data_IF_756266915472
#
_entry.id   IF_756266915472
#
_cell.length_a   1.000
_cell.length_b   1.000
_cell.length_c   1.000
_cell.angle_alpha   90.00
_cell.angle_beta   90.00
_cell.angle_gamma   90.00
#
_symmetry.space_group_name_H-M   'P 1'
#
loop_
_entity.id
_entity.type
_entity.pdbx_description
1 polymer ?
#
# COMPACT_ATOMS: atom_id res chain seq x y z
N UNK A 1 31.17 31.69 -75.93
CA UNK A 1 32.94 32.10 -75.88
C UNK A 1 33.29 30.79 -74.85
N UNK A 2 33.18 29.69 -74.86
CA UNK A 2 33.80 28.87 -74.03
C UNK A 2 35.27 29.09 -72.99
N UNK A 3 35.09 29.10 -71.92
CA UNK A 3 36.69 28.65 -71.40
C UNK A 3 36.43 27.36 -70.27
N UNK A 4 36.59 26.78 -70.20
CA UNK A 4 36.86 25.75 -69.30
C UNK A 4 37.62 25.52 -67.90
N UNK A 5 37.95 25.54 -66.99
CA UNK A 5 38.65 24.44 -65.51
C UNK A 5 38.55 24.85 -64.52
N UNK A 6 37.91 23.24 -63.90
CA UNK A 6 37.92 22.54 -62.96
C UNK A 6 38.84 23.42 -61.83
N UNK A 7 38.80 23.28 -60.72
CA UNK A 7 39.46 23.23 -59.43
C UNK A 7 38.45 22.18 -58.30
N UNK A 8 38.39 21.26 -58.29
CA UNK A 8 38.31 20.35 -57.75
C UNK A 8 38.97 19.94 -56.19
N UNK A 9 38.08 20.34 -55.32
CA UNK A 9 38.82 20.40 -53.69
C UNK A 9 37.72 19.01 -52.69
N UNK A 10 37.91 18.16 -52.46
CA UNK A 10 36.99 17.02 -51.78
C UNK A 10 37.35 17.64 -50.68
N UNK A 11 35.78 17.38 -49.64
CA UNK A 11 36.17 17.33 -48.19
C UNK A 11 34.97 16.58 -48.39
N UNK A 12 34.99 15.18 -48.23
CA UNK A 12 34.72 14.15 -47.80
C UNK A 12 34.50 14.04 -46.65
N UNK A 13 33.48 15.52 -45.46
CA UNK A 13 33.31 15.34 -44.26
C UNK A 13 32.38 14.46 -44.05
N UNK A 14 32.58 13.36 -44.07
CA UNK A 14 31.06 12.17 -43.69
C UNK A 14 31.45 13.25 -42.15
N UNK A 15 30.25 14.00 -41.51
CA UNK A 15 29.60 14.17 -40.25
C UNK A 15 29.10 12.90 -39.98
N UNK A 16 29.45 11.90 -39.29
CA UNK A 16 29.05 11.07 -38.55
C UNK A 16 28.65 11.43 -37.42
N UNK A 17 27.56 12.52 -37.30
CA UNK A 17 26.76 12.77 -36.04
C UNK A 17 26.85 11.82 -35.47
N UNK A 18 27.48 11.38 -34.21
CA UNK A 18 27.97 10.88 -33.01
C UNK A 18 26.30 11.05 -32.27
N UNK A 19 25.40 10.23 -32.62
CA UNK A 19 24.07 9.95 -31.88
C UNK A 19 24.53 9.59 -30.60
N UNK A 20 24.47 10.60 -29.73
CA UNK A 20 24.56 10.68 -28.16
C UNK A 20 23.41 9.50 -27.59
N UNK A 21 23.51 8.16 -28.01
CA UNK A 21 22.90 6.98 -26.96
C UNK A 21 21.61 7.64 -25.97
N UNK A 22 20.83 8.14 -26.07
CA UNK A 22 19.74 8.63 -24.97
C UNK A 22 19.69 7.40 -24.13
N UNK A 23 20.33 6.88 -23.89
CA UNK A 23 19.79 5.69 -22.71
C UNK A 23 19.60 6.29 -21.39
N UNK A 24 18.92 5.98 -20.81
CA UNK A 24 18.50 6.39 -19.13
C UNK A 24 20.01 5.74 -18.36
N UNK A 25 20.41 6.47 -17.46
CA UNK A 25 21.38 5.53 -16.51
C UNK A 25 20.74 4.87 -15.34
N UNK A 26 19.51 5.35 -15.13
CA UNK A 26 18.43 4.70 -14.34
C UNK A 26 17.99 3.17 -14.66
N UNK A 27 18.71 1.87 -14.32
CA UNK A 27 17.82 0.63 -14.65
C UNK A 27 16.50 0.49 -14.61
N UNK A 28 16.04 0.26 -15.52
CA UNK A 28 14.51 0.12 -15.67
C UNK A 28 13.59 -1.08 -14.55
N UNK A 29 14.32 -1.69 -13.74
CA UNK A 29 14.27 -2.75 -12.92
C UNK A 29 14.10 -1.55 -11.63
N UNK A 30 14.85 -0.28 -11.31
CA UNK A 30 14.48 0.48 -9.95
C UNK A 30 13.16 1.07 -9.80
N UNK A 31 12.46 1.53 -11.18
CA UNK A 31 10.88 2.01 -11.03
C UNK A 31 10.49 1.25 -10.92
N UNK A 32 10.37 -0.39 -10.48
CA UNK A 32 9.86 -1.17 -10.64
C UNK A 32 9.97 -2.45 -10.21
N UNK A 33 10.76 -2.38 -9.14
CA UNK A 33 11.45 -2.98 -7.98
C UNK A 33 10.27 -2.28 -6.59
N UNK A 34 9.74 -3.66 -6.32
CA UNK A 34 9.49 -3.62 -4.97
C UNK A 34 10.10 -3.79 -3.67
N UNK A 35 10.59 -2.39 -3.11
CA UNK A 35 11.70 -3.01 -1.37
C UNK A 35 11.08 -2.76 -0.77
N UNK A 36 11.65 -3.47 0.43
CA UNK A 36 11.46 -3.06 2.12
C UNK A 36 11.80 -1.86 2.12
N UNK A 37 11.03 -0.68 2.99
CA UNK A 37 11.37 0.04 3.90
C UNK A 37 11.94 0.09 5.10
N UNK A 38 13.41 0.55 5.44
CA UNK A 38 13.70 0.61 7.00
C UNK A 38 13.48 2.03 7.75
N UNK A 39 13.49 1.86 9.18
CA UNK A 39 12.66 2.71 9.81
C UNK A 39 13.79 3.67 9.79
N UNK A 40 14.77 4.40 9.78
CA UNK A 40 15.27 5.24 9.06
C UNK A 40 15.00 6.28 7.48
N UNK A 41 13.94 5.54 7.19
CA UNK A 41 13.22 6.18 5.71
C UNK A 41 12.23 6.12 5.94
N UNK A 42 11.43 6.25 7.18
CA UNK A 42 9.84 6.68 7.91
C UNK A 42 9.43 7.83 7.93
N UNK A 43 10.26 8.85 7.40
CA UNK A 43 10.02 10.35 7.25
C UNK A 43 9.50 10.43 5.33
N UNK A 44 10.32 9.93 4.87
CA UNK A 44 9.96 10.20 3.42
C UNK A 44 8.94 8.95 2.71
N UNK A 45 8.55 7.62 3.40
CA UNK A 45 7.83 7.07 3.46
C UNK A 45 6.33 7.28 3.85
N UNK A 46 6.60 8.28 5.23
CA UNK A 46 5.72 9.17 5.66
C UNK A 46 4.34 10.06 5.25
N UNK A 47 5.88 11.01 4.65
CA UNK A 47 5.48 11.96 3.73
C UNK A 47 4.58 11.60 2.06
N UNK A 48 5.08 10.41 2.03
CA UNK A 48 4.42 9.72 0.82
C UNK A 48 3.03 9.01 1.09
N UNK A 49 2.83 8.83 2.36
CA UNK A 49 1.29 8.24 2.55
C UNK A 49 0.42 9.63 2.69
N UNK A 50 1.36 10.87 3.48
CA UNK A 50 0.21 11.38 3.60
C UNK A 50 0.06 12.49 2.48
N UNK A 51 0.74 12.45 1.61
CA UNK A 51 0.47 13.15 0.06
C UNK A 51 -1.02 11.68 -0.49
N UNK A 52 -0.84 11.09 -0.32
CA UNK A 52 -1.40 10.12 -0.76
C UNK A 52 -3.11 10.12 -0.28
N UNK A 53 -2.93 10.41 1.32
CA UNK A 53 -4.18 10.92 1.85
C UNK A 53 -4.44 12.22 2.09
N UNK A 54 -3.53 12.94 1.59
CA UNK A 54 -4.07 15.11 1.82
C UNK A 54 -5.58 14.86 1.26
N UNK A 55 -6.75 14.20 1.20
CA UNK A 55 -7.49 14.28 0.99
C UNK A 55 -8.18 13.23 1.12
N UNK A 56 -8.22 12.34 1.75
CA UNK A 56 -8.99 11.04 2.61
C UNK A 56 -9.74 11.32 3.32
N UNK A 57 -11.29 10.95 3.66
CA UNK A 57 -12.19 11.64 4.39
C UNK A 57 -11.97 10.75 6.06
N UNK A 58 -11.48 9.57 6.09
CA UNK A 58 -11.12 9.13 7.22
C UNK A 58 -9.65 9.82 7.88
N UNK A 59 -8.28 10.02 7.28
CA UNK A 59 -7.54 11.28 7.92
C UNK A 59 -7.92 12.51 8.37
N UNK A 60 -9.27 12.99 7.15
CA UNK A 60 -9.70 14.08 7.86
C UNK A 60 -10.25 14.29 9.07
N UNK A 61 -11.59 13.27 9.01
CA UNK A 61 -11.86 13.22 10.34
C UNK A 61 -11.42 13.09 11.62
N UNK A 62 -10.07 11.98 11.53
CA UNK A 62 -9.66 12.51 12.75
C UNK A 62 -8.36 13.36 13.29
N UNK A 63 -8.12 13.99 11.94
CA UNK A 63 -7.31 15.27 12.21
C UNK A 63 -7.30 16.75 11.90
N UNK A 64 -8.82 17.41 11.34
CA UNK A 64 -9.61 18.35 10.96
C UNK A 64 -10.96 18.24 11.35
N UNK A 65 -10.89 17.99 12.95
CA UNK A 65 -12.01 18.00 13.68
C UNK A 65 -12.56 19.44 14.35
N UNK A 66 -13.68 19.95 14.36
CA UNK A 66 -14.55 21.10 14.55
C UNK A 66 -13.11 22.02 15.62
N UNK A 67 -12.73 21.19 16.70
CA UNK A 67 -11.95 21.68 18.17
C UNK A 67 -10.20 22.36 17.30
N UNK A 68 -10.39 22.06 15.76
CA UNK A 68 -9.12 22.36 15.10
C UNK A 68 -9.93 23.87 14.20
N UNK A 69 -10.76 24.78 14.33
CA UNK A 69 -10.98 25.18 13.35
C UNK A 69 -10.10 26.28 13.19
N UNK A 70 -9.14 26.68 14.57
CA UNK A 70 -8.02 27.66 14.42
C UNK A 70 -7.02 27.30 13.55
N UNK A 71 -6.81 26.09 13.79
CA UNK A 71 -5.38 26.02 13.03
C UNK A 71 -5.06 25.96 11.81
N UNK A 72 -4.26 26.59 11.57
CA UNK A 72 -3.56 26.54 9.84
C UNK A 72 -3.55 25.39 9.40
N UNK A 73 -3.67 25.62 7.81
CA UNK A 73 -3.36 24.26 7.20
C UNK A 73 -2.36 23.49 6.94
N UNK A 74 -0.86 24.54 7.18
CA UNK A 74 0.22 23.70 7.84
C UNK A 74 0.70 23.31 8.65
N UNK A 75 -0.12 23.22 9.82
CA UNK A 75 -0.24 22.82 11.46
C UNK A 75 -1.04 21.48 10.45
N UNK A 76 -2.04 21.78 10.24
CA UNK A 76 -2.55 20.71 10.29
C UNK A 76 -1.89 19.28 9.55
N UNK A 77 -1.47 19.84 8.23
CA UNK A 77 -0.69 19.45 7.49
C UNK A 77 0.30 18.54 8.33
N UNK A 78 1.05 19.64 9.01
CA UNK A 78 2.10 18.89 9.87
C UNK A 78 1.94 17.87 10.61
N UNK A 79 0.71 18.30 10.77
CA UNK A 79 0.06 16.89 12.55
C UNK A 79 -0.36 15.45 10.93
N UNK A 80 -0.77 15.62 10.01
CA UNK A 80 -1.20 14.41 9.10
C UNK A 80 0.09 14.30 8.53
N UNK A 81 1.48 14.59 8.33
CA UNK A 81 2.71 14.20 8.06
C UNK A 81 3.55 13.18 9.00
N UNK A 82 3.82 14.18 10.38
CA UNK A 82 3.67 13.03 11.41
C UNK A 82 2.91 11.71 11.76
N UNK A 83 1.85 12.20 11.74
CA UNK A 83 0.96 10.96 12.02
C UNK A 83 1.26 9.58 11.16
N UNK A 84 1.35 9.64 9.18
CA UNK A 84 1.45 8.54 8.94
C UNK A 84 3.34 8.53 9.10
N UNK A 85 3.94 9.33 9.34
CA UNK A 85 5.70 8.82 9.43
C UNK A 85 5.57 7.94 10.87
N UNK A 86 4.58 8.49 11.70
CA UNK A 86 4.61 7.40 13.05
C UNK A 86 4.19 5.80 12.54
N UNK A 87 3.13 5.88 11.94
CA UNK A 87 2.37 4.58 11.21
C UNK A 87 3.51 4.01 10.57
N UNK A 88 3.88 4.50 9.66
CA UNK A 88 5.12 3.83 8.94
C UNK A 88 6.47 3.14 9.66
N UNK A 89 6.67 4.24 10.59
CA UNK A 89 8.07 3.59 11.96
C UNK A 89 7.17 2.52 12.62
N UNK A 90 6.11 2.70 13.18
CA UNK A 90 5.70 1.68 13.80
C UNK A 90 5.52 0.19 13.24
N UNK A 91 5.23 0.34 11.98
CA UNK A 91 5.33 -1.17 10.84
C UNK A 91 6.56 -1.00 10.66
N UNK A 92 7.64 -0.55 10.41
CA UNK A 92 8.96 -0.73 10.41
C UNK A 92 9.59 -1.58 11.38
N UNK A 93 8.76 -1.17 12.40
CA UNK A 93 9.84 -2.05 13.94
C UNK A 93 8.84 -3.65 14.16
N UNK A 94 7.43 -3.96 13.79
CA UNK A 94 6.32 -4.52 14.46
C UNK A 94 5.77 -5.58 12.77
N UNK A 95 5.82 -4.89 11.47
CA UNK A 95 4.90 -5.42 10.63
C UNK A 95 5.99 -5.70 9.36
N UNK A 96 5.54 -5.47 8.29
CA UNK A 96 5.99 -5.17 6.73
C UNK A 96 5.88 -3.53 6.17
N UNK A 97 6.76 -3.33 5.82
CA UNK A 97 6.83 -2.39 4.99
C UNK A 97 7.77 -2.23 3.66
N UNK A 98 6.34 -1.93 2.65
CA UNK A 98 6.93 -2.15 0.98
C UNK A 98 6.66 -1.09 0.23
N UNK A 99 7.76 -0.15 -0.63
CA UNK A 99 7.67 0.62 -1.66
C UNK A 99 8.30 0.32 -2.88
N UNK A 100 7.54 0.79 -3.86
CA UNK A 100 8.08 0.76 -5.21
C UNK A 100 8.30 2.59 -5.83
N UNK A 101 8.91 2.69 -6.84
CA UNK A 101 9.03 3.94 -7.43
C UNK A 101 10.57 4.46 -6.66
N UNK A 102 10.87 4.90 -7.68
CA UNK A 102 12.12 5.90 -7.04
C UNK A 102 12.25 7.08 -5.78
N UNK A 103 11.35 7.68 -5.80
CA UNK A 103 10.94 8.59 -4.19
C UNK A 103 9.88 7.83 -3.40
N UNK A 104 9.67 6.64 -3.37
CA UNK A 104 8.37 6.35 -1.99
C UNK A 104 7.47 6.03 -3.11
N UNK A 105 7.08 6.23 -4.39
CA UNK A 105 5.77 7.15 -5.28
C UNK A 105 4.77 5.66 -4.86
N UNK A 106 4.89 4.66 -4.30
CA UNK A 106 3.97 3.94 -3.23
C UNK A 106 4.50 3.04 -2.11
N UNK A 107 3.59 3.31 -1.13
CA UNK A 107 3.80 2.79 -0.22
C UNK A 107 2.94 1.69 0.29
N UNK A 108 3.28 0.88 0.83
CA UNK A 108 1.89 -0.69 1.77
C UNK A 108 2.84 -0.73 3.08
N UNK A 109 1.99 -0.47 4.08
CA UNK A 109 1.96 -0.84 5.35
C UNK A 109 1.33 -2.13 5.55
N UNK A 110 1.85 -3.24 6.07
CA UNK A 110 1.52 -4.58 6.46
C UNK A 110 1.63 -4.99 7.73
N UNK A 111 0.20 -5.53 8.56
CA UNK A 111 0.88 -6.88 9.19
C UNK A 111 0.50 -8.25 9.43
N UNK A 112 1.79 -8.92 9.56
CA UNK A 112 1.90 -10.46 9.41
C UNK A 112 0.98 -11.06 10.51
N UNK A 113 0.94 -12.41 10.34
CA UNK A 113 -0.48 -13.01 11.23
C UNK A 113 0.51 -13.15 12.27
N UNK A 114 -0.53 -12.43 13.53
CA UNK A 114 -0.11 -12.84 15.12
C UNK A 114 0.60 -11.62 15.61
N UNK A 115 0.94 -10.24 14.56
CA UNK A 115 1.45 -9.57 15.26
C UNK A 115 0.08 -8.38 15.39
N UNK A 116 0.30 -7.20 16.36
CA UNK A 116 -0.38 -6.67 16.77
C UNK A 116 0.36 -5.12 17.03
N UNK A 117 -0.11 -3.97 17.05
CA UNK A 117 0.76 -2.85 17.10
C UNK A 117 0.29 -2.02 18.57
N UNK A 118 0.02 -3.05 19.60
CA UNK A 118 -0.30 -2.64 21.09
C UNK A 118 0.70 -2.38 22.27
N UNK A 119 2.04 -2.63 21.76
CA UNK A 119 3.44 -2.60 22.37
C UNK A 119 3.89 -1.28 23.02
N UNK A 120 4.33 -1.14 23.87
CA UNK A 120 4.93 0.04 24.25
C UNK A 120 6.23 0.02 23.88
N UNK A 121 6.88 -0.61 23.35
CA UNK A 121 7.75 -0.57 23.05
C UNK A 121 8.19 0.46 21.41
N UNK A 122 7.15 -0.53 20.70
CA UNK A 122 6.89 0.20 19.42
C UNK A 122 6.34 1.42 19.52
N UNK A 123 5.23 1.63 20.04
CA UNK A 123 4.78 3.01 20.66
C UNK A 123 5.90 4.35 21.17
N UNK A 124 7.00 3.90 21.66
CA UNK A 124 7.87 4.97 21.78
C UNK A 124 8.76 5.14 20.80
N UNK A 125 8.94 4.19 20.08
CA UNK A 125 10.79 4.04 19.57
C UNK A 125 9.57 4.52 18.03
N UNK A 126 8.58 4.64 17.31
CA UNK A 126 7.88 4.83 16.12
C UNK A 126 7.68 6.32 16.62
N UNK A 127 7.49 6.95 17.78
CA UNK A 127 6.94 8.18 18.20
C UNK A 127 5.62 8.48 18.52
N UNK A 128 4.41 7.16 18.45
CA UNK A 128 2.77 6.86 18.28
C UNK A 128 2.56 7.95 19.61
N UNK A 129 3.50 7.47 20.58
CA UNK A 129 2.83 8.29 21.81
C UNK A 129 3.03 10.05 21.73
N UNK A 130 3.83 10.52 20.82
CA UNK A 130 3.51 11.64 20.49
C UNK A 130 1.87 11.92 19.80
N UNK A 131 1.40 11.48 19.53
CA UNK A 131 0.35 11.49 18.66
C UNK A 131 -0.87 12.13 19.68
N UNK A 132 -0.60 11.37 21.09
CA UNK A 132 -2.04 11.44 22.12
C UNK A 132 -1.71 13.29 22.56
N UNK A 133 -0.30 13.56 22.39
CA UNK A 133 -0.22 15.09 22.87
C UNK A 133 -0.07 15.79 22.13
N UNK A 134 -0.46 15.35 20.07
CA UNK A 134 -0.36 16.13 19.18
C UNK A 134 -1.95 16.67 18.84
N UNK A 135 -2.75 15.43 19.28
CA UNK A 135 -4.20 15.62 18.42
C UNK A 135 -5.11 16.30 19.66
N UNK A 136 -5.83 17.10 19.32
CA UNK A 136 -7.03 17.75 19.75
C UNK A 136 -7.51 16.89 20.51
N UNK A 137 -8.28 17.13 21.49
CA UNK A 137 -9.52 16.49 22.45
C UNK A 137 -10.49 15.40 21.92
N UNK A 138 -10.93 16.28 20.27
CA UNK A 138 -11.87 15.58 19.44
C UNK A 138 -11.09 14.60 18.84
N UNK A 139 -9.75 14.92 18.49
CA UNK A 139 -8.86 13.95 17.56
C UNK A 139 -8.34 12.78 18.18
N UNK A 140 -8.48 13.23 19.46
CA UNK A 140 -8.02 11.99 20.45
C UNK A 140 -9.54 11.30 20.85
N UNK A 141 -10.33 11.77 21.19
CA UNK A 141 -11.64 10.70 21.15
C UNK A 141 -12.13 10.34 20.10
N UNK A 142 -12.28 10.42 18.91
CA UNK A 142 -12.29 9.80 17.65
C UNK A 142 -11.19 8.79 17.46
N UNK A 143 -9.83 8.87 17.50
CA UNK A 143 -9.02 7.92 17.11
C UNK A 143 -9.02 6.77 18.61
N UNK A 144 -8.44 7.02 19.80
CA UNK A 144 -8.87 5.75 20.76
C UNK A 144 -9.85 5.69 21.50
N UNK A 145 -11.13 6.16 20.99
CA UNK A 145 -12.17 5.80 21.32
C UNK A 145 -13.14 5.12 20.98
N UNK A 146 -13.17 5.21 19.63
CA UNK A 146 -13.79 5.16 18.75
C UNK A 146 -13.78 4.23 17.34
N UNK A 147 -12.53 4.75 16.61
CA UNK A 147 -11.63 4.17 15.86
C UNK A 147 -11.49 2.91 16.37
N UNK A 148 -10.26 3.00 16.58
CA UNK A 148 -9.75 2.02 16.90
C UNK A 148 -10.57 0.75 17.64
N UNK A 149 -11.07 0.83 18.72
CA UNK A 149 -11.68 -0.18 19.56
C UNK A 149 -13.10 -0.57 18.06
N UNK A 150 -13.55 -0.05 17.06
CA UNK A 150 -14.51 -0.37 16.18
C UNK A 150 -13.54 -1.32 14.97
N UNK A 151 -12.74 -0.70 14.51
CA UNK A 151 -11.86 -1.50 13.87
C UNK A 151 -11.17 -3.10 14.59
N UNK A 152 -10.64 -2.89 15.92
CA UNK A 152 -10.68 -3.78 16.18
C UNK A 152 -11.53 -4.94 16.39
N UNK A 153 -12.77 -4.44 17.22
CA UNK A 153 -13.92 -5.25 17.30
C UNK A 153 -14.15 -6.07 15.91
N UNK A 154 -14.73 -5.17 14.92
CA UNK A 154 -14.99 -5.52 13.52
C UNK A 154 -13.89 -6.77 12.91
N UNK A 155 -12.53 -5.97 12.82
CA UNK A 155 -11.48 -7.29 12.68
C UNK A 155 -11.85 -8.87 13.14
N UNK A 156 -12.21 -8.82 13.99
CA UNK A 156 -12.08 -9.97 15.32
C UNK A 156 -13.40 -10.51 15.08
N UNK A 157 -14.82 -10.32 14.91
CA UNK A 157 -15.71 -10.58 14.31
C UNK A 157 -15.97 -11.25 12.90
N UNK A 158 -15.42 -10.48 11.88
CA UNK A 158 -15.65 -10.59 10.17
C UNK A 158 -14.49 -11.99 10.06
N UNK A 159 -13.10 -11.93 11.15
CA UNK A 159 -12.05 -12.64 11.01
C UNK A 159 -12.22 -14.00 11.44
N UNK A 160 -12.82 -14.10 12.93
CA UNK A 160 -12.87 -14.60 13.89
C UNK A 160 -12.19 -15.56 14.04
N UNK A 161 -11.97 -17.02 13.76
CA UNK A 161 -10.60 -17.86 14.00
C UNK A 161 -9.59 -17.67 13.32
N UNK A 162 -9.65 -16.74 11.91
CA UNK A 162 -8.48 -16.34 10.74
C UNK A 162 -7.20 -14.86 11.61
N UNK A 163 -8.19 -14.50 12.25
CA UNK A 163 -8.11 -12.95 13.24
C UNK A 163 -6.39 -13.39 13.27
N UNK A 164 -6.17 -13.98 14.00
CA UNK A 164 -4.48 -13.82 14.35
C UNK A 164 -3.55 -15.03 13.21
N UNK A 165 -4.17 -15.24 12.23
CA UNK A 165 -3.31 -15.75 11.21
C UNK A 165 -3.57 -15.27 9.80
N UNK A 166 -3.88 -14.08 10.41
CA UNK A 166 -4.31 -13.14 8.60
C UNK A 166 -3.55 -12.11 8.37
N UNK A 167 -3.03 -11.64 7.39
CA UNK A 167 -2.19 -10.42 6.94
C UNK A 167 -3.53 -8.86 7.09
N UNK A 168 -2.87 -8.46 7.62
CA UNK A 168 -3.44 -6.73 7.57
C UNK A 168 -2.65 -5.85 6.92
N UNK A 169 -3.50 -5.49 5.63
CA UNK A 169 -3.47 -4.14 5.13
C UNK A 169 -3.72 -2.83 5.79
N UNK A 170 -3.11 -2.33 6.42
CA UNK A 170 -3.11 -1.62 6.92
C UNK A 170 -3.17 -0.11 6.39
N UNK A 171 -2.11 0.56 5.50
CA UNK A 171 -2.28 1.29 4.33
C UNK A 171 -1.88 1.29 3.09
N UNK A 172 -2.22 1.55 2.37
CA UNK A 172 -1.64 1.74 0.51
C UNK A 172 -1.83 2.94 0.43
N UNK A 173 -0.78 3.39 -0.58
CA UNK A 173 -1.39 4.60 -0.70
C UNK A 173 0.05 4.72 -2.26
N UNK A 174 -0.58 5.78 -3.04
CA UNK A 174 0.14 5.79 -4.49
C UNK A 174 0.19 7.71 -4.45
N UNK A 175 1.37 8.12 -4.71
CA UNK A 175 1.35 9.97 -4.32
C UNK A 175 0.92 10.23 -6.17
N UNK A 176 -0.06 11.30 -5.50
CA UNK A 176 -0.76 11.89 -7.08
C UNK A 176 -0.07 11.93 -8.27
N UNK A 177 1.33 12.17 -8.35
CA UNK A 177 2.05 12.10 -9.64
C UNK A 177 2.30 10.83 -10.25
N UNK A 178 2.46 10.03 -9.55
CA UNK A 178 2.37 8.60 -9.50
C UNK A 178 1.51 7.52 -10.01
N UNK A 179 0.29 8.08 -10.03
CA UNK A 179 -1.49 7.03 -9.63
C UNK A 179 -1.25 6.57 -11.24
N UNK A 180 -2.41 6.19 -11.82
CA UNK A 180 -2.27 5.24 -12.89
C UNK A 180 -1.25 4.09 -13.31
N UNK A 181 -0.20 4.28 -12.76
CA UNK A 181 1.43 3.12 -12.94
C UNK A 181 1.26 2.09 -12.87
N UNK A 182 -0.06 1.30 -11.93
CA UNK A 182 0.28 0.58 -11.37
C UNK A 182 0.94 -0.32 -10.38
N UNK A 183 1.64 0.80 -9.45
CA UNK A 183 2.51 0.62 -8.22
C UNK A 183 1.77 -0.50 -7.50
N UNK A 184 0.44 0.27 -6.95
CA UNK A 184 -0.18 0.04 -5.50
C UNK A 184 -0.78 -1.89 -5.75
N UNK A 185 -0.72 -1.95 -6.88
CA UNK A 185 -1.56 -3.38 -7.50
C UNK A 185 -0.24 -4.33 -7.44
N UNK A 186 0.73 -3.46 -7.74
CA UNK A 186 2.34 -4.31 -7.64
C UNK A 186 2.80 -4.66 -5.91
N UNK A 187 2.47 -3.97 -5.80
CA UNK A 187 2.93 -3.59 -3.81
C UNK A 187 1.90 -5.17 -3.28
N UNK A 188 0.79 -4.70 -3.74
CA UNK A 188 -0.24 -5.95 -3.06
C UNK A 188 -0.19 -7.45 -3.86
N UNK A 189 0.44 -7.60 -4.97
CA UNK A 189 0.38 -9.25 -5.56
C UNK A 189 1.96 -9.31 -4.91
N UNK A 190 2.74 -8.66 -4.90
CA UNK A 190 4.23 -9.02 -4.14
C UNK A 190 3.94 -9.91 -3.01
N UNK A 191 3.42 -9.26 -1.93
CA UNK A 191 2.67 -9.71 -0.94
C UNK A 191 1.64 -11.32 -0.91
N UNK A 192 0.67 -10.73 -1.80
CA UNK A 192 -0.07 -11.69 -1.82
C UNK A 192 0.07 -13.21 -2.54
N UNK A 193 1.36 -13.25 -3.24
CA UNK A 193 1.62 -14.38 -3.88
C UNK A 193 2.72 -14.93 -3.28
N UNK A 194 3.34 -14.44 -1.75
CA UNK A 194 4.09 -14.93 -0.72
C UNK A 194 3.62 -15.69 0.26
N UNK A 195 2.08 -15.99 0.40
CA UNK A 195 1.88 -16.88 1.34
C UNK A 195 0.20 -17.42 1.11
N UNK A 196 -0.24 -18.41 1.19
CA UNK A 196 -1.47 -18.70 1.47
C UNK A 196 -2.67 -18.42 2.28
N UNK A 197 -2.84 -17.19 2.84
CA UNK A 197 -3.11 -17.16 3.66
C UNK A 197 -4.08 -15.83 3.91
N UNK A 198 -4.97 -15.70 4.47
CA UNK A 198 -6.26 -15.10 4.54
C UNK A 198 -5.69 -13.43 4.54
N UNK A 199 -6.52 -12.55 4.00
CA UNK A 199 -6.21 -10.73 3.59
C UNK A 199 -7.05 -10.26 4.40
N UNK A 200 -6.64 -9.18 5.43
CA UNK A 200 -7.86 -7.91 5.57
C UNK A 200 -7.48 -6.88 5.47
N UNK A 201 -8.06 -6.02 5.21
CA UNK A 201 -8.46 -4.40 4.80
C UNK A 201 -9.65 -3.63 5.22
N UNK A 202 -9.40 -2.47 5.73
CA UNK A 202 -10.58 -1.99 5.48
C UNK A 202 -10.02 -0.32 4.14
N UNK A 203 -11.04 -0.32 3.64
CA UNK A 203 -11.61 0.74 2.41
C UNK A 203 -11.83 1.98 2.72
N UNK A 204 -11.51 3.17 3.13
CA UNK A 204 -12.02 4.10 3.42
C UNK A 204 -13.05 5.04 2.35
N UNK A 205 -13.16 4.31 0.98
CA UNK A 205 -13.55 5.13 -0.02
C UNK A 205 -14.11 3.75 -1.06
N UNK A 206 -15.21 3.85 -1.22
CA UNK A 206 -16.35 3.04 -1.88
C UNK A 206 -15.57 2.72 -3.20
N UNK A 207 -15.01 4.07 -4.07
CA UNK A 207 -14.59 3.83 -5.15
C UNK A 207 -13.25 2.50 -5.10
N UNK A 208 -12.46 2.63 -4.30
CA UNK A 208 -11.33 1.89 -4.13
C UNK A 208 -11.89 0.20 -3.90
N UNK A 209 -13.19 -0.04 -4.08
CA UNK A 209 -13.44 -1.37 -3.44
C UNK A 209 -13.59 -2.55 -4.81
N UNK A 210 -13.69 -1.56 -5.93
CA UNK A 210 -13.97 -2.35 -7.48
C UNK A 210 -12.15 -2.53 -7.40
N UNK A 211 -11.17 -1.62 -7.09
CA UNK A 211 -9.99 -1.53 -7.60
C UNK A 211 -9.10 -3.12 -6.45
N UNK A 212 -9.35 -3.35 -5.53
CA UNK A 212 -9.04 -4.14 -4.28
C UNK A 212 -10.00 -5.88 -4.88
N UNK A 213 -11.31 -5.75 -5.47
CA UNK A 213 -12.06 -6.70 -5.98
C UNK A 213 -10.93 -7.35 -7.16
N UNK A 214 -10.47 -6.71 -7.68
CA UNK A 214 -9.09 -7.24 -8.75
C UNK A 214 -7.98 -8.36 -8.18
N UNK A 215 -8.31 -8.25 -6.82
CA UNK A 215 -6.88 -9.02 -6.23
C UNK A 215 -7.77 -9.79 -5.50
N UNK A 216 -8.92 -10.25 -5.29
CA UNK A 216 -9.45 -11.54 -4.53
C UNK A 216 -10.00 -11.05 -3.09
N UNK A 217 -10.20 -9.55 -2.77
CA UNK A 217 -10.51 -8.91 -1.65
C UNK A 217 -12.59 -8.63 -2.07
N UNK A 218 -13.12 -9.33 -1.29
CA UNK A 218 -14.61 -9.51 -0.90
C UNK A 218 -15.08 -8.44 0.20
N UNK A 219 -16.00 -7.27 -0.09
CA UNK A 219 -16.57 -6.76 1.28
C UNK A 219 -17.66 -7.90 1.94
N UNK A 220 -17.03 -7.30 3.29
CA UNK A 220 -17.79 -8.84 4.16
C UNK A 220 -18.55 -7.64 5.16
N UNK A 221 -18.32 -6.44 5.53
CA UNK A 221 -19.08 -5.55 6.20
C UNK A 221 -18.86 -3.84 5.57
N UNK A 222 -19.85 -3.23 6.39
CA UNK A 222 -19.87 -1.52 6.58
C UNK A 222 -19.98 -1.50 7.62
N UNK A 223 -18.68 -0.41 7.97
CA UNK A 223 -18.73 0.43 9.20
C UNK A 223 -19.34 1.70 9.19
N UNK A 224 -19.69 2.87 9.96
CA UNK A 224 -19.80 4.18 9.82
C UNK A 224 -19.49 4.53 10.69
N UNK A 225 -19.05 5.82 10.95
CA UNK A 225 -18.69 6.74 12.07
C UNK A 225 -19.24 7.89 11.81
N UNK A 226 -20.27 8.03 12.86
CA UNK A 226 -21.00 9.38 12.93
C UNK A 226 -20.42 10.79 13.30
N UNK A 227 -19.50 10.83 13.98
CA UNK A 227 -18.84 11.85 14.81
C UNK A 227 -18.45 13.22 14.02
N UNK A 228 -18.82 13.07 12.67
CA UNK A 228 -18.50 14.58 11.67
C UNK A 228 -20.10 14.70 10.93
N UNK A 229 -20.01 15.97 10.03
CA UNK A 229 -20.86 16.88 9.14
C UNK A 229 -21.34 15.72 8.24
N UNK A 230 -20.45 14.95 7.78
CA UNK A 230 -20.90 13.65 6.81
C UNK A 230 -20.29 12.37 7.43
N UNK A 231 -21.12 11.41 7.58
CA UNK A 231 -20.43 10.28 8.22
C UNK A 231 -19.89 9.00 7.28
N UNK A 232 -18.59 9.26 8.41
CA UNK A 232 -17.57 8.53 7.16
C UNK A 232 -17.74 6.89 7.60
N UNK A 233 -17.84 6.38 5.73
CA UNK A 233 -17.69 4.97 5.41
C UNK A 233 -16.51 4.28 5.42
N UNK A 234 -16.46 3.04 6.10
CA UNK A 234 -15.34 1.96 5.90
C UNK A 234 -16.02 0.98 5.32
N UNK A 235 -15.66 -0.03 4.25
CA UNK A 235 -15.54 -1.17 3.90
C UNK A 235 -14.45 -2.15 4.55
N UNK A 236 -15.16 -3.50 5.52
CA UNK A 236 -13.95 -3.83 5.40
C UNK A 236 -14.01 -5.40 4.16
N UNK A 237 -12.87 -5.45 4.14
CA UNK A 237 -12.90 -6.39 2.98
C UNK A 237 -11.74 -7.38 3.20
N UNK A 238 -11.88 -8.72 2.82
CA UNK A 238 -11.34 -9.86 3.16
C UNK A 238 -11.10 -10.58 2.20
N UNK A 239 -9.77 -10.97 1.70
CA UNK A 239 -9.33 -12.03 0.35
C UNK A 239 -8.80 -13.33 1.36
N UNK A 240 -9.94 -14.19 1.06
CA UNK A 240 -9.30 -15.82 0.81
C UNK A 240 -8.06 -16.02 0.28
N UNK A 241 -7.21 -17.13 0.88
CA UNK A 241 -6.37 -17.85 -0.02
C UNK A 241 -7.09 -18.78 -1.36
N UNK A 242 -6.03 -18.69 -1.97
CA UNK A 242 -6.49 -19.27 -3.45
C UNK A 242 -6.31 -20.80 -3.05
N UNK A 243 -7.27 -21.27 -2.89
CA UNK A 243 -6.99 -22.58 -2.31
C UNK A 243 -6.57 -23.48 -4.38
N UNK A 244 -5.07 -24.14 -3.85
CA UNK A 244 -5.16 -24.54 -5.40
C UNK A 244 -6.17 -25.97 -5.53
N UNK A 245 -6.47 -25.49 -6.84
CA UNK A 245 -7.61 -26.17 -7.42
C UNK A 245 -6.91 -27.81 -7.08
N UNK A 246 -7.65 -29.02 -6.92
CA UNK A 246 -6.92 -30.19 -6.76
C UNK A 246 -6.46 -30.79 -8.28
N UNK A 247 -5.30 -31.07 -8.42
CA UNK A 247 -4.90 -31.48 -10.09
C UNK A 247 -5.83 -33.01 -9.79
N UNK A 248 -6.46 -32.38 -11.47
CA UNK A 248 -7.41 -32.94 -12.16
C UNK A 248 -6.66 -34.56 -11.60
N UNK A 249 -7.38 -35.32 -10.97
CA UNK A 249 -6.81 -36.52 -10.48
C UNK A 249 -6.91 -37.39 -11.91
N UNK A 250 -5.75 -37.82 -12.42
CA UNK A 250 -5.44 -38.76 -12.83
C UNK A 250 -5.87 -39.98 -12.40
N UNK A 251 -6.92 -40.51 -12.96
CA UNK A 251 -7.99 -41.83 -13.02
C UNK A 251 -6.72 -42.67 -13.24
N UNK A 252 -6.42 -43.26 -12.05
CA UNK A 252 -5.83 -44.84 -11.85
C UNK A 252 -7.27 -45.81 -12.38
N UNK A 253 -6.80 -46.29 -13.38
CA UNK A 253 -7.47 -47.55 -14.11
C UNK A 253 -6.71 -48.93 -13.61
N UNK A 254 -7.34 -49.13 -12.02
CA UNK A 254 -6.42 -50.26 -12.13
C UNK A 254 -7.45 -51.37 -12.95
N UNK A 255 -6.73 -52.13 -13.79
CA UNK A 255 -6.73 -53.46 -14.26
C UNK A 255 -7.19 -54.73 -13.31
N UNK A 256 -8.00 -55.26 -13.44
CA UNK A 256 -7.88 -56.29 -12.24
C UNK A 256 -8.30 -57.38 -13.46
N UNK A 257 -6.97 -58.55 -13.25
CA UNK A 257 -6.31 -59.48 -14.09
C UNK A 257 -7.42 -60.59 -13.51
N UNK A 258 -8.46 -60.75 -14.14
CA UNK A 258 -8.93 -62.34 -13.53
C UNK A 258 -8.13 -63.67 -13.99
N UNK A 259 -7.84 -64.47 -12.98
CA UNK A 259 -6.91 -65.28 -13.15
C UNK A 259 -7.83 -66.50 -12.97
N UNK A 260 -8.43 -67.60 -14.03
CA UNK A 260 -9.15 -68.06 -14.74
C UNK A 260 -8.36 -69.89 -13.85
N UNK A 261 -8.48 -70.44 -13.06
CA UNK A 261 -7.93 -71.75 -12.47
C UNK A 261 -8.49 -73.25 -13.21
N UNK A 262 -7.78 -73.75 -13.83
CA UNK A 262 -8.42 -75.40 -13.86
C UNK A 262 -8.80 -76.18 -12.86
#
# INVERSE_FOLDING_TARGET
MEINKNCSNGINGSAAIARWRRRSLIPSSWETSVRLVNVNESAAAGSSLAQAFATDAMSQYLLDGDDMADYSDEQKWKLHVDYMTYMVAAHCYKGIVTTIGSDYEAVALWLAPGQQMDDWWTSIRSGMWKLNYQLSAEGRRRYYDEMLPVLNQTKSEVMGKRDKDSYYLVYIGTKPNAQGRGYAGKLIRDMADSEQRPMYLESSAERNNGYYAKFGFEVKREVVFEGSFEPIKMWIMVREPLIPRPACGSIVVTTVSSAVKF
#
